data_IF_328451580242
#
_entry.id   IF_328451580242
#
_cell.length_a   1.000
_cell.length_b   1.000
_cell.length_c   1.000
_cell.angle_alpha   90.00
_cell.angle_beta   90.00
_cell.angle_gamma   90.00
#
_symmetry.space_group_name_H-M   'P 1'
#
loop_
_entity.id
_entity.type
_entity.pdbx_description
1 polymer ?
#
# COMPACT_ATOMS: atom_id res chain seq x y z
N UNK A 1 -14.11 -4.74 -6.65
CA UNK A 1 -14.22 -5.74 -5.79
C UNK A 1 -14.91 -6.99 -6.13
N UNK A 2 -15.27 -7.64 -6.86
CA UNK A 2 -15.21 -8.55 -7.59
C UNK A 2 -13.07 -9.38 -7.91
N UNK A 3 -12.34 -8.57 -8.18
CA UNK A 3 -11.34 -9.14 -8.59
C UNK A 3 -10.06 -9.12 -7.21
N UNK A 4 -10.83 -8.60 -6.19
CA UNK A 4 -10.54 -8.53 -4.79
C UNK A 4 -9.14 -7.36 -4.42
N UNK A 5 -8.73 -6.76 -5.42
CA UNK A 5 -8.46 -5.26 -5.46
C UNK A 5 -8.57 -4.77 -6.81
N UNK A 6 -8.61 -3.47 -7.15
CA UNK A 6 -8.49 -2.62 -7.48
C UNK A 6 -8.20 -1.13 -7.20
N UNK A 7 -7.96 -0.29 -8.63
CA UNK A 7 -6.57 1.19 -9.00
C UNK A 7 -8.58 1.73 -8.26
N UNK A 8 -7.64 2.77 -7.34
CA UNK A 8 -8.78 3.64 -6.72
C UNK A 8 -8.59 5.14 -7.01
N UNK A 9 -7.31 5.36 -7.17
CA UNK A 9 -6.78 6.87 -7.82
C UNK A 9 -5.60 6.66 -8.44
N UNK A 10 -5.73 6.47 -10.08
CA UNK A 10 -4.50 6.73 -10.51
C UNK A 10 -3.37 7.62 -10.77
N UNK A 11 -2.21 7.21 -10.83
CA UNK A 11 -1.07 8.12 -11.30
C UNK A 11 -1.39 9.21 -12.27
N UNK A 12 -0.65 10.12 -12.48
CA UNK A 12 -0.52 11.33 -13.28
C UNK A 12 0.38 10.36 -14.38
N UNK A 13 -0.09 10.87 -15.94
CA UNK A 13 0.90 10.49 -16.91
C UNK A 13 1.93 10.16 -16.40
N UNK A 14 2.57 9.02 -17.57
CA UNK A 14 4.31 9.00 -17.03
C UNK A 14 4.33 7.36 -16.40
N UNK A 15 5.98 7.46 -15.72
CA UNK A 15 6.39 6.81 -15.19
C UNK A 15 6.06 6.05 -13.74
N UNK A 16 5.14 5.28 -13.41
CA UNK A 16 4.78 5.16 -12.31
C UNK A 16 6.00 4.88 -11.18
N UNK A 17 5.62 5.86 -9.97
CA UNK A 17 6.87 5.87 -9.21
C UNK A 17 6.61 4.90 -7.92
N UNK A 18 5.54 4.92 -7.09
CA UNK A 18 5.12 4.20 -5.92
C UNK A 18 3.67 4.02 -6.13
N UNK A 19 3.79 2.36 -5.78
CA UNK A 19 2.03 2.17 -4.98
C UNK A 19 1.70 2.42 -3.82
N UNK A 20 0.84 2.62 -3.42
CA UNK A 20 -0.08 2.65 -1.92
C UNK A 20 -1.25 1.57 -2.03
N UNK A 21 -1.10 0.75 -1.20
CA UNK A 21 -2.60 -0.06 -1.30
C UNK A 21 -2.97 -0.27 0.30
N UNK A 22 -3.82 -0.38 0.57
CA UNK A 22 -4.87 -0.39 0.98
C UNK A 22 -5.32 -1.71 1.51
N UNK A 23 -5.83 -2.10 2.88
CA UNK A 23 -6.18 -3.88 2.60
C UNK A 23 -7.57 -3.44 3.04
N UNK A 24 -8.01 -2.64 3.83
CA UNK A 24 -9.20 -2.53 4.45
C UNK A 24 -9.94 -0.73 5.05
N UNK A 25 -9.59 -0.80 6.23
CA UNK A 25 -10.08 0.61 6.65
C UNK A 25 -9.50 2.16 6.60
N UNK A 26 -7.92 1.79 5.92
CA UNK A 26 -6.68 2.45 6.02
C UNK A 26 -6.76 3.08 4.42
N UNK A 27 -7.54 3.24 3.88
CA UNK A 27 -7.84 3.81 2.94
C UNK A 27 -7.25 5.48 2.75
N UNK A 28 -8.29 5.66 3.78
CA UNK A 28 -7.96 7.50 3.88
C UNK A 28 -6.74 7.62 3.92
N UNK A 29 -5.94 7.08 5.05
CA UNK A 29 -4.82 6.86 5.04
C UNK A 29 -3.93 6.83 4.12
N UNK A 30 -3.69 5.97 3.18
CA UNK A 30 -3.26 6.15 1.84
C UNK A 30 -3.53 7.19 0.92
N UNK A 31 -4.95 7.71 0.98
CA UNK A 31 -5.07 8.85 -0.13
C UNK A 31 -4.50 9.99 0.02
N UNK A 32 -4.12 10.45 1.78
CA UNK A 32 -3.75 11.52 2.24
C UNK A 32 -2.47 11.49 1.88
N UNK A 33 -1.44 10.01 2.15
CA UNK A 33 -0.23 9.67 1.89
C UNK A 33 -0.25 10.51 0.13
N UNK A 34 -0.94 10.01 -0.85
CA UNK A 34 -0.63 10.38 -1.97
C UNK A 34 -0.39 11.39 -2.12
N UNK A 35 -1.62 12.46 -1.79
CA UNK A 35 -1.46 13.69 -1.86
C UNK A 35 -0.48 14.48 -2.02
N UNK A 36 0.10 13.80 -0.36
CA UNK A 36 1.59 14.69 0.16
C UNK A 36 2.71 14.05 -0.96
N UNK A 37 2.52 12.83 -1.45
CA UNK A 37 3.67 12.64 -2.54
C UNK A 37 3.75 13.05 -4.01
N UNK A 38 2.35 13.31 -4.02
CA UNK A 38 1.87 13.66 -5.24
C UNK A 38 2.13 15.01 -5.54
N UNK A 39 2.42 16.03 -4.06
CA UNK A 39 2.78 17.48 -4.20
C UNK A 39 4.35 17.59 -4.24
N UNK A 40 5.11 16.27 -4.03
CA UNK A 40 6.54 16.66 -4.33
C UNK A 40 6.50 16.35 -5.77
N UNK A 41 6.09 16.08 -6.78
CA UNK A 41 6.27 15.68 -7.94
C UNK A 41 6.35 14.04 -8.24
N UNK A 42 6.07 13.69 -7.33
CA UNK A 42 5.83 11.83 -7.86
C UNK A 42 4.42 11.08 -8.05
N UNK A 43 4.55 10.23 -8.96
CA UNK A 43 3.44 9.72 -9.43
C UNK A 43 3.16 8.40 -9.12
N UNK A 44 2.08 8.55 -8.03
CA UNK A 44 1.62 8.10 -6.84
C UNK A 44 0.46 7.05 -7.42
N UNK A 45 0.01 5.74 -7.50
CA UNK A 45 -1.28 4.67 -7.81
C UNK A 45 -1.99 4.53 -6.36
N UNK A 46 -2.89 4.81 -5.46
CA UNK A 46 -3.63 4.07 -4.73
C UNK A 46 -4.60 3.18 -5.20
N UNK A 47 -4.33 1.92 -4.59
CA UNK A 47 -5.12 0.37 -4.79
C UNK A 47 -6.12 0.05 -3.49
N UNK A 48 -6.73 -0.23 -3.46
CA UNK A 48 -8.03 -1.09 -2.48
C UNK A 48 -7.93 -2.07 -2.60
N UNK A 49 -7.12 -3.48 -1.74
CA UNK A 49 -7.04 -4.41 -1.95
C UNK A 49 -7.80 -5.03 -0.67
N UNK A 50 -9.42 -5.47 -0.68
CA UNK A 50 -10.07 -5.83 0.48
C UNK A 50 -10.28 -7.11 0.39
N UNK A 51 -9.96 -8.24 -0.51
CA UNK A 51 -9.70 -9.26 -0.52
C UNK A 51 -8.38 -9.64 -1.42
N UNK A 52 -7.17 -9.85 -0.58
CA UNK A 52 -5.67 -10.53 -1.44
C UNK A 52 -6.32 -11.83 -2.18
N UNK A 53 -7.02 -12.86 -1.12
CA UNK A 53 -7.32 -14.76 -1.73
C UNK A 53 -7.96 -14.25 -3.53
N UNK A 54 -8.64 -13.69 -3.19
CA UNK A 54 -9.24 -13.43 -4.40
C UNK A 54 -8.66 -12.87 -5.44
N UNK A 55 -8.06 -11.16 -5.02
CA UNK A 55 -6.63 -11.16 -6.07
C UNK A 55 -5.83 -11.75 -6.58
N UNK A 56 -5.36 -12.45 -5.26
CA UNK A 56 -4.29 -13.71 -5.82
C UNK A 56 -4.51 -14.43 -7.29
N UNK A 57 -5.27 -15.12 -6.70
CA UNK A 57 -6.50 -15.79 -8.03
C UNK A 57 -6.55 -15.22 -9.92
N UNK A 58 -6.37 -13.86 -9.34
CA UNK A 58 -6.93 -13.56 -11.05
C UNK A 58 -5.88 -13.76 -11.91
N UNK A 59 -5.96 -13.61 -13.04
CA UNK A 59 -4.39 -13.75 -14.23
C UNK A 59 -3.72 -13.15 -14.03
N UNK A 60 -2.54 -12.99 -14.44
CA UNK A 60 -1.69 -12.65 -14.18
C UNK A 60 -1.28 -11.15 -14.83
N UNK A 61 -1.75 -11.18 -15.62
CA UNK A 61 -1.91 -9.82 -16.48
C UNK A 61 -2.85 -8.62 -16.09
N UNK A 62 -3.77 -9.04 -15.29
CA UNK A 62 -4.66 -8.12 -13.81
C UNK A 62 -3.76 -8.10 -13.08
N UNK A 63 -3.23 -9.41 -12.62
CA UNK A 63 -2.57 -8.99 -11.31
C UNK A 63 -1.26 -7.65 -11.49
N UNK A 64 -0.76 -8.04 -12.82
CA UNK A 64 0.54 -7.07 -13.04
C UNK A 64 0.03 -5.57 -13.46
N UNK A 65 -1.06 -5.37 -13.96
CA UNK A 65 -1.82 -4.06 -14.13
C UNK A 65 -2.15 -3.36 -13.18
N UNK A 66 -2.27 -4.07 -12.10
CA UNK A 66 -3.01 -3.49 -10.64
C UNK A 66 -1.35 -3.17 -9.96
N UNK A 67 -1.08 -4.22 -9.89
CA UNK A 67 0.62 -4.22 -8.89
C UNK A 67 1.53 -4.57 -9.88
N UNK A 68 2.44 -3.77 -10.88
CA UNK A 68 3.12 -4.01 -11.39
C UNK A 68 4.46 -4.17 -10.79
N UNK A 69 5.23 -5.70 -11.27
CA UNK A 69 6.28 -5.85 -10.87
C UNK A 69 7.90 -5.13 -10.90
N UNK A 70 8.64 -4.40 -9.47
CA UNK A 70 9.37 -3.95 -9.47
C UNK A 70 9.17 -2.29 -9.32
N UNK A 71 7.92 -1.96 -8.90
CA UNK A 71 7.65 -0.64 -8.80
C UNK A 71 7.56 -0.46 -6.95
N UNK A 72 8.64 0.52 -6.52
CA UNK A 72 8.22 0.15 -4.57
C UNK A 72 6.35 0.66 -4.55
N UNK A 73 5.96 -0.47 -3.79
CA UNK A 73 4.67 -0.54 -3.05
C UNK A 73 4.96 -0.63 -1.65
N UNK A 74 3.76 -0.08 -0.69
CA UNK A 74 3.65 0.03 0.65
C UNK A 74 2.51 -0.22 0.89
N UNK A 75 1.89 -1.15 1.55
CA UNK A 75 0.95 -2.14 2.11
C UNK A 75 0.55 -1.43 3.63
N UNK A 76 -0.84 -0.81 3.32
CA UNK A 76 -1.18 -0.17 4.69
C UNK A 76 -1.81 -1.48 5.21
N UNK A 77 -2.14 -2.00 6.31
CA UNK A 77 -2.78 -2.88 7.22
C UNK A 77 -2.71 -3.05 8.24
N UNK A 78 -4.18 -2.84 8.76
CA UNK A 78 -4.16 -3.07 10.38
C UNK A 78 -4.27 -4.51 11.36
N UNK A 79 -3.73 -5.23 10.35
CA UNK A 79 -3.85 -6.62 10.88
C UNK A 79 -2.61 -7.31 10.87
N UNK A 80 -2.59 -8.81 10.60
CA UNK A 80 -1.22 -9.21 10.12
C UNK A 80 -0.54 -9.08 8.88
N UNK A 81 0.69 -8.25 9.23
CA UNK A 81 1.32 -7.71 8.01
C UNK A 81 2.10 -9.38 7.54
N UNK A 82 2.53 -10.16 7.78
CA UNK A 82 3.30 -11.37 7.25
C UNK A 82 2.29 -11.31 5.72
N UNK A 83 0.81 -11.65 5.72
CA UNK A 83 0.09 -12.49 5.14
C UNK A 83 0.39 -11.39 3.96
N UNK A 84 0.63 -10.57 3.83
CA UNK A 84 0.90 -9.02 2.89
C UNK A 84 2.21 -9.44 1.84
N UNK A 85 3.72 -9.82 2.26
CA UNK A 85 4.19 -9.45 1.63
C UNK A 85 4.93 -10.76 0.41
N UNK A 86 3.34 -11.72 0.37
CA UNK A 86 3.49 -12.49 -0.95
C UNK A 86 3.07 -11.85 -1.91
N UNK A 87 2.50 -10.14 -1.84
CA UNK A 87 2.21 -9.63 -3.10
C UNK A 87 3.32 -8.47 -3.23
N UNK A 88 4.40 -8.71 -3.08
CA UNK A 88 5.54 -8.19 -3.37
C UNK A 88 6.43 -8.25 -3.94
N UNK A 89 6.56 -7.60 -4.94
CA UNK A 89 7.32 -8.28 -6.66
C UNK A 89 8.44 -7.44 -7.00
N UNK A 90 9.19 -6.94 -6.07
CA UNK A 90 10.27 -5.77 -5.69
C UNK A 90 10.29 -4.99 -4.76
N UNK A 91 10.94 -4.02 -4.81
CA UNK A 91 11.13 -3.38 -3.18
C UNK A 91 9.91 -2.86 -2.42
N UNK A 92 9.56 -3.14 -1.64
CA UNK A 92 8.11 -2.88 -0.73
C UNK A 92 8.11 -2.82 0.51
N UNK A 93 7.18 -2.66 1.64
CA UNK A 93 6.92 -2.53 2.65
C UNK A 93 5.59 -2.79 3.29
N UNK A 94 5.58 -3.33 4.40
CA UNK A 94 4.03 -3.64 4.72
C UNK A 94 4.25 -2.97 6.13
N UNK A 95 2.71 -1.91 6.39
CA UNK A 95 3.08 -0.89 7.72
C UNK A 95 1.46 -1.69 8.15
N UNK A 96 1.58 -2.34 9.25
CA UNK A 96 1.17 -3.05 10.25
C UNK A 96 0.89 -3.79 11.84
N UNK A 97 -0.01 -4.18 12.16
CA UNK A 97 0.26 -4.55 13.30
C UNK A 97 0.47 -5.72 13.78
N UNK A 98 1.38 -6.16 13.99
CA UNK A 98 1.87 -7.89 13.77
C UNK A 98 1.74 -8.08 15.90
N UNK A 99 0.75 -7.36 16.53
CA UNK A 99 0.93 -7.81 18.26
C UNK A 99 -0.22 -8.53 17.78
N UNK A 100 -0.10 -9.54 18.93
CA UNK A 100 -1.23 -10.72 19.23
C UNK A 100 -2.26 -9.93 20.92
N UNK A 101 -3.29 -9.68 20.60
CA UNK A 101 -3.86 -9.46 21.69
C UNK A 101 -5.04 -8.68 21.82
N UNK A 102 -4.51 -7.62 21.17
CA UNK A 102 -5.41 -6.65 20.29
C UNK A 102 -7.04 -6.79 20.13
N UNK A 103 -7.77 -6.30 20.58
CA UNK A 103 -8.96 -6.20 20.49
C UNK A 103 -9.07 -5.21 18.94
N UNK A 104 -10.40 -5.05 18.66
CA UNK A 104 -10.17 -4.19 17.74
C UNK A 104 -9.18 -2.85 17.48
N UNK A 105 -8.63 -2.73 16.15
CA UNK A 105 -7.83 -1.48 15.73
C UNK A 105 -8.96 -0.08 16.14
N UNK A 106 -7.99 0.87 16.77
CA UNK A 106 -9.00 2.48 16.75
C UNK A 106 -7.75 2.98 16.87
N UNK A 107 -8.16 4.47 17.15
CA UNK A 107 -6.96 5.40 16.42
C UNK A 107 -5.72 5.32 17.56
N UNK A 108 -5.91 5.32 18.78
CA UNK A 108 -5.66 4.76 19.96
C UNK A 108 -4.09 3.78 19.13
N UNK A 109 -4.88 2.57 19.00
CA UNK A 109 -3.93 1.55 18.24
C UNK A 109 -2.86 1.91 17.25
N UNK A 110 -3.62 2.56 16.42
CA UNK A 110 -2.80 3.24 15.30
C UNK A 110 -1.76 4.12 15.67
N UNK A 111 -1.99 4.94 16.40
CA UNK A 111 -0.87 5.81 16.78
C UNK A 111 0.20 5.03 17.63
N UNK A 112 -0.10 3.84 18.15
CA UNK A 112 0.95 3.15 19.11
C UNK A 112 1.63 2.46 18.32
N UNK A 113 1.20 1.94 16.59
CA UNK A 113 2.33 1.33 15.83
C UNK A 113 2.29 2.01 14.70
N UNK A 114 2.09 3.51 14.98
CA UNK A 114 2.77 4.00 13.89
C UNK A 114 2.02 4.11 12.76
N UNK A 115 0.69 3.64 12.52
CA UNK A 115 0.03 3.67 11.41
C UNK A 115 -0.82 4.74 11.04
N UNK A 116 0.01 5.47 10.31
CA UNK A 116 -0.56 7.25 9.91
C UNK A 116 -0.01 7.78 8.51
N UNK A 117 -0.95 8.65 7.85
CA UNK A 117 -0.24 9.43 6.80
C UNK A 117 1.31 9.68 6.61
N UNK A 118 2.11 9.69 7.85
CA UNK A 118 2.92 10.48 7.75
C UNK A 118 3.96 9.17 7.69
N UNK A 119 3.47 7.96 8.19
CA UNK A 119 4.61 6.55 8.11
C UNK A 119 4.06 6.22 6.64
N UNK A 120 3.63 6.32 6.31
CA UNK A 120 3.50 5.95 4.92
C UNK A 120 3.84 6.63 3.94
N UNK A 121 4.06 7.80 3.57
CA UNK A 121 4.65 8.73 3.25
C UNK A 121 6.60 8.20 3.28
N UNK A 122 6.75 8.31 4.67
CA UNK A 122 8.00 8.13 5.12
C UNK A 122 8.32 6.60 4.76
N UNK A 123 8.16 5.81 4.38
CA UNK A 123 7.96 4.37 3.83
C UNK A 123 8.44 4.74 2.60
N UNK A 124 7.23 5.28 1.93
CA UNK A 124 7.50 5.89 0.35
C UNK A 124 8.78 6.27 0.03
N UNK A 125 9.05 7.17 0.78
CA UNK A 125 10.16 7.74 0.72
C UNK A 125 11.72 7.37 0.51
N UNK A 126 11.81 6.27 1.42
CA UNK A 126 12.58 5.49 2.05
C UNK A 126 12.84 4.21 0.89
N UNK A 127 11.92 3.74 0.55
CA UNK A 127 11.95 2.58 -0.70
C UNK A 127 12.74 3.30 -2.20
N UNK A 128 12.30 4.73 -2.22
CA UNK A 128 12.39 5.68 -3.35
C UNK A 128 13.87 6.08 -3.32
N UNK A 129 14.12 6.22 -2.33
CA UNK A 129 15.76 6.85 -1.96
C UNK A 129 16.71 5.73 -2.07
N UNK A 130 15.95 4.38 -1.68
CA UNK A 130 17.25 2.84 -1.95
C UNK A 130 17.21 2.67 -3.08
N UNK A 131 15.91 2.45 -3.67
CA UNK A 131 15.61 2.60 -5.10
C UNK A 131 16.90 2.91 -6.22
N UNK A 132 17.14 4.11 -5.92
CA UNK A 132 17.71 5.39 -7.04
C UNK A 132 19.10 4.86 -6.44
N UNK A 133 19.84 3.95 -5.73
CA UNK A 133 21.34 4.16 -5.80
C UNK A 133 21.43 3.70 -7.03
#
# INVERSE_FOLDING_TARGET
>A
IRRGGYVVSREAAGQLDVVLVSTGSELDLALRAAETLRDDGLRVRVVSMPNGNIFARQPAEWRQSVLPAGVPTVFVEAASPIYWYQFLKGPGTVIGIDSFGESAPGPEVYRHFDITAERVVREARALLASGSA
#
